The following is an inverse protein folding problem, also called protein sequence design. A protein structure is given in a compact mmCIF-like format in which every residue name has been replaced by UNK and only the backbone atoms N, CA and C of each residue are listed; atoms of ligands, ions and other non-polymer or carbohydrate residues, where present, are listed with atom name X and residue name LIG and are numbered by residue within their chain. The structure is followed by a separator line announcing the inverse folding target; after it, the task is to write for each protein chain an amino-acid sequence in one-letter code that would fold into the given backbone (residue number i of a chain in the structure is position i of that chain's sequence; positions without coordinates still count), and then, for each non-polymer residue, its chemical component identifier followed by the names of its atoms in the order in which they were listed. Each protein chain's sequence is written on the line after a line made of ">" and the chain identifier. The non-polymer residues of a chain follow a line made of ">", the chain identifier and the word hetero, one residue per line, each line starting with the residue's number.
data_IF_880795859930
#
_entry.id   IF_880795859930
#
_cell.length_a   1.000
_cell.length_b   1.000
_cell.length_c   1.000
_cell.angle_alpha   90.00
_cell.angle_beta   90.00
_cell.angle_gamma   90.00
#
_symmetry.space_group_name_H-M   'P 1'
#
loop_
_entity.id
_entity.type
_entity.pdbx_description
1 polymer ?
#
# COMPACT_ATOMS: atom_id res chain seq x y z
N UNK A 1 1.65 4.65 8.97
CA UNK A 1 1.65 6.00 8.89
C UNK A 1 1.18 6.35 10.64
N UNK A 2 1.21 7.03 11.20
CA UNK A 2 0.53 7.46 12.58
C UNK A 2 -0.89 8.01 12.68
N UNK A 3 -1.40 7.68 13.17
CA UNK A 3 -2.96 9.18 12.85
C UNK A 3 -2.62 10.48 13.00
N UNK A 4 -1.96 11.05 14.04
CA UNK A 4 -1.35 12.10 14.38
C UNK A 4 -0.50 12.93 13.63
N UNK A 5 0.41 12.14 12.40
CA UNK A 5 0.95 12.61 11.76
C UNK A 5 0.00 12.60 10.18
N UNK A 6 -1.03 11.76 10.27
CA UNK A 6 -2.07 12.16 9.11
C UNK A 6 -3.04 12.92 9.00
N UNK A 7 -2.84 13.96 10.67
CA UNK A 7 -3.61 14.90 10.76
C UNK A 7 -2.83 16.41 10.54
N UNK A 8 -1.31 15.97 10.66
CA UNK A 8 -0.77 17.07 10.42
C UNK A 8 -0.20 16.92 8.64
N UNK A 9 -0.40 16.00 8.05
CA UNK A 9 0.05 16.27 6.61
C UNK A 9 -0.73 17.15 5.80
N UNK A 10 0.15 18.16 4.94
CA UNK A 10 -0.95 18.77 3.73
C UNK A 10 -2.12 18.05 3.61
N UNK A 11 -2.71 18.93 2.77
CA UNK A 11 -4.22 18.33 2.30
C UNK A 11 -3.88 17.16 0.74
N UNK A 12 -2.63 17.57 -0.17
CA UNK A 12 -2.41 16.85 -1.02
C UNK A 12 -1.89 15.50 -0.73
N UNK A 13 -1.03 15.39 0.53
CA UNK A 13 0.01 14.51 0.59
C UNK A 13 -1.03 13.20 1.68
N UNK A 14 -1.67 13.58 2.25
CA UNK A 14 -3.34 13.08 2.68
C UNK A 14 -3.74 12.37 1.84
N UNK A 15 -4.35 13.12 0.40
CA UNK A 15 -4.86 12.72 -0.04
C UNK A 15 -4.35 11.66 -1.05
N UNK A 16 -3.56 11.48 -1.09
CA UNK A 16 -2.52 10.21 -2.21
C UNK A 16 -2.26 9.14 -0.76
N UNK A 17 -2.12 9.64 0.33
CA UNK A 17 -2.30 8.23 1.70
C UNK A 17 -3.84 8.30 1.48
N UNK A 18 -4.83 8.18 1.58
CA UNK A 18 -6.38 7.74 1.35
C UNK A 18 -6.36 7.30 -0.36
N UNK A 19 -6.01 7.69 -1.20
CA UNK A 19 -6.23 6.95 -2.24
C UNK A 19 -5.58 5.23 -2.42
N UNK A 20 -4.75 4.93 -1.30
CA UNK A 20 -4.36 3.79 -0.98
C UNK A 20 -5.86 2.77 -0.50
N UNK A 21 -6.17 3.90 0.08
CA UNK A 21 -7.65 3.28 0.98
C UNK A 21 -8.85 2.82 -0.43
N UNK A 22 -9.39 3.95 -0.73
CA UNK A 22 -10.22 4.09 -1.95
C UNK A 22 -10.17 4.99 -2.98
N UNK A 23 -10.20 4.50 -4.15
CA UNK A 23 -10.35 5.36 -5.54
C UNK A 23 -11.19 6.64 -5.64
N UNK A 24 -12.57 6.98 -4.63
CA UNK A 24 -13.57 7.56 -4.91
C UNK A 24 -12.92 9.45 -4.33
N UNK A 25 -12.35 10.44 -4.94
CA UNK A 25 -11.89 11.40 -4.89
C UNK A 25 -13.07 12.41 -3.94
N UNK A 26 -14.25 11.75 -3.63
CA UNK A 26 -15.19 12.85 -3.35
C UNK A 26 -15.35 12.10 -1.49
N UNK A 27 -15.03 11.00 -1.71
CA UNK A 27 -14.85 9.78 -0.05
C UNK A 27 -13.56 10.35 0.29
N UNK A 28 -12.49 10.56 -0.29
CA UNK A 28 -10.96 11.45 0.28
C UNK A 28 -11.49 12.95 0.66
N UNK A 29 -11.91 13.36 -0.54
CA UNK A 29 -12.14 15.10 0.31
C UNK A 29 -13.44 14.72 1.52
N UNK A 30 -14.04 13.50 1.89
CA UNK A 30 -14.83 14.13 3.03
C UNK A 30 -14.06 13.74 4.29
N UNK A 31 -13.08 12.62 4.11
CA UNK A 31 -12.29 12.05 4.87
C UNK A 31 -11.53 13.43 5.70
N UNK A 32 -10.95 13.95 4.31
CA UNK A 32 -9.59 15.09 4.99
C UNK A 32 -10.21 16.10 5.56
N UNK A 33 -11.86 16.59 5.36
CA UNK A 33 -12.00 17.36 5.83
C UNK A 33 -12.59 17.32 7.25
N UNK A 34 -12.46 15.89 7.62
CA UNK A 34 -12.99 15.90 9.02
C UNK A 34 -12.10 15.80 9.95
N UNK A 35 -10.47 15.83 9.56
CA UNK A 35 -9.51 16.13 10.48
C UNK A 35 -9.26 17.64 11.21
N UNK A 36 -8.89 17.54 12.58
CA UNK A 36 -7.92 16.43 13.00
C UNK A 36 -8.96 15.20 13.58
N UNK A 37 -8.53 14.11 12.99
CA UNK A 37 -9.31 13.29 13.96
C UNK A 37 -8.27 12.49 15.37
N UNK A 38 -9.28 12.30 16.77
CA UNK A 38 -8.80 12.20 18.01
C UNK A 38 -8.06 10.87 18.20
N UNK A 39 -9.27 10.17 17.40
CA UNK A 39 -8.78 8.54 17.02
C UNK A 39 -8.96 7.46 15.78
N UNK A 40 -8.17 6.36 15.90
CA UNK A 40 -8.91 5.39 14.65
C UNK A 40 -10.24 5.24 14.73
N UNK A 41 -10.91 5.48 15.69
CA UNK A 41 -12.58 5.45 15.74
C UNK A 41 -13.54 6.34 15.44
N UNK A 42 -12.86 7.49 15.38
CA UNK A 42 -13.24 8.53 14.74
C UNK A 42 -13.25 8.84 13.39
N UNK A 43 -11.82 8.25 12.80
CA UNK A 43 -11.72 8.13 11.52
C UNK A 43 -11.95 7.05 10.66
N UNK A 44 -12.41 6.19 11.27
CA UNK A 44 -13.45 4.63 10.73
C UNK A 44 -15.08 5.33 11.13
N UNK A 45 -15.37 6.03 11.65
CA UNK A 45 -17.02 6.81 11.55
C UNK A 45 -17.21 7.57 10.57
N UNK A 46 -15.67 8.82 10.71
CA UNK A 46 -15.88 9.69 9.07
C UNK A 46 -15.92 8.87 8.02
N UNK A 47 -15.15 7.79 7.55
CA UNK A 47 -14.45 7.14 7.00
C UNK A 47 -16.34 6.34 6.69
N UNK A 48 -16.90 5.32 7.22
CA UNK A 48 -18.49 4.63 7.04
C UNK A 48 -19.08 5.73 6.31
N UNK A 49 -19.41 7.28 7.29
CA UNK A 49 -20.26 8.35 6.65
C UNK A 49 -19.98 8.30 5.25
N UNK A 50 -18.46 8.32 5.03
CA UNK A 50 -18.12 9.14 3.88
C UNK A 50 -18.61 8.14 2.98
N UNK A 51 -18.87 6.67 3.11
CA UNK A 51 -18.68 5.93 2.04
C UNK A 51 -20.06 5.60 1.65
N UNK A 52 -21.17 5.64 3.26
CA UNK A 52 -22.37 5.62 2.63
C UNK A 52 -23.08 7.21 2.12
N UNK A 53 -22.66 8.19 1.73
CA UNK A 53 -23.26 9.22 1.63
C UNK A 53 -22.55 9.12 -0.18
N UNK A 54 -21.76 8.10 -0.79
CA UNK A 54 -21.08 7.93 -2.16
C UNK A 54 -22.96 7.55 -2.89
N UNK A 55 -22.92 8.35 -3.97
CA UNK A 55 -23.99 7.86 -4.69
C UNK A 55 -23.44 8.11 -6.28
N UNK A 56 -24.11 7.21 -7.71
CA UNK A 56 -23.93 7.38 -8.28
C UNK A 56 -22.43 7.34 -9.06
N UNK A 57 -21.65 8.29 -9.65
CA UNK A 57 -20.52 7.96 -10.19
C UNK A 57 -19.48 8.00 -8.88
N UNK A 58 -19.60 8.31 -7.94
CA UNK A 58 -18.56 8.32 -6.80
C UNK A 58 -18.31 7.49 -5.97
N UNK A 59 -19.74 6.04 -6.28
CA UNK A 59 -20.02 4.91 -5.84
C UNK A 59 -19.25 3.79 -6.96
N UNK A 60 -18.91 3.98 -8.50
CA UNK A 60 -19.03 3.61 -9.56
C UNK A 60 -17.41 4.04 -9.11
N UNK A 61 -16.56 5.30 -9.20
CA UNK A 61 -15.47 4.85 -9.04
C UNK A 61 -14.51 4.67 -8.18
N UNK A 62 -15.53 3.91 -6.93
CA UNK A 62 -15.05 3.87 -5.65
C UNK A 62 -15.14 2.07 -5.91
N UNK A 63 -15.77 1.25 -6.40
CA UNK A 63 -15.79 -0.28 -6.79
C UNK A 63 -15.11 0.11 -8.52
N UNK A 64 -14.56 0.60 -9.00
CA UNK A 64 -13.68 0.25 -10.26
C UNK A 64 -12.08 0.53 -9.81
N UNK A 65 -12.18 1.11 -8.41
CA UNK A 65 -10.71 0.78 -7.79
C UNK A 65 -10.49 -0.35 -7.33
N UNK A 66 -11.38 -1.27 -7.41
CA UNK A 66 -11.08 -2.96 -6.99
C UNK A 66 -10.86 -3.77 -8.09
N UNK A 67 -10.03 -4.67 -7.90
CA UNK A 67 -10.08 -5.59 -8.89
C UNK A 67 -11.07 -6.63 -8.89
N UNK A 68 -11.18 -7.38 -9.77
CA UNK A 68 -12.49 -8.85 -9.54
C UNK A 68 -11.58 -9.75 -9.36
N UNK A 69 -13.08 -10.55 -8.17
CA UNK A 69 -12.19 -11.41 -7.42
C UNK A 69 -11.87 -12.52 -8.22
N UNK A 70 -10.73 -13.09 -7.61
CA UNK A 70 -9.61 -14.25 -8.59
C UNK A 70 -9.52 -13.74 -9.61
N UNK A 71 -8.83 -12.32 -9.87
CA UNK A 71 -8.24 -11.82 -11.36
C UNK A 71 -6.87 -11.74 -10.56
N UNK A 72 -5.63 -11.30 -11.07
CA UNK A 72 -4.31 -11.04 -10.65
C UNK A 72 -4.38 -9.24 -10.29
N UNK A 73 -4.33 -8.85 -9.30
CA UNK A 73 -4.08 -7.90 -8.97
C UNK A 73 -2.78 -7.41 -8.11
N UNK A 74 -2.88 -6.47 -7.72
CA UNK A 74 -1.53 -5.57 -6.68
C UNK A 74 -1.52 -6.54 -5.60
N UNK A 75 -0.55 -6.56 -4.56
CA UNK A 75 -0.30 -6.90 -3.27
C UNK A 75 -1.42 -6.65 -2.54
N UNK A 76 -1.82 -5.97 -2.19
CA UNK A 76 -3.25 -5.63 -1.33
C UNK A 76 -3.97 -6.51 -1.85
N UNK A 77 -4.39 -6.59 -2.97
CA UNK A 77 -5.70 -7.27 -3.37
C UNK A 77 -5.58 -8.71 -3.70
N UNK A 78 -3.90 -8.95 -3.92
CA UNK A 78 -4.25 -10.59 -3.73
C UNK A 78 -4.20 -11.04 -2.08
N UNK A 79 -3.69 -10.48 -0.94
CA UNK A 79 -3.30 -11.02 0.37
C UNK A 79 -4.59 -10.40 0.83
N UNK A 80 -5.86 -9.48 0.07
CA UNK A 80 -7.24 -9.46 0.46
C UNK A 80 -8.24 -10.92 0.37
N UNK A 81 -8.03 -11.27 -1.28
CA UNK A 81 -8.56 -12.31 -1.73
C UNK A 81 -7.26 -13.99 -2.03
N UNK A 82 -6.79 -13.92 -1.06
CA UNK A 82 -5.45 -15.24 -0.75
C UNK A 82 -6.20 -16.49 -1.06
N UNK A 83 -7.51 -16.49 -0.20
CA UNK A 83 -8.38 -17.70 -0.05
C UNK A 83 -8.84 -17.92 -1.45
N UNK A 84 -8.99 -17.24 -2.37
CA UNK A 84 -9.63 -17.77 -3.58
C UNK A 84 -8.72 -18.22 -4.47
N UNK A 85 -7.52 -17.28 -4.21
CA UNK A 85 -6.18 -17.95 -5.17
C UNK A 85 -5.47 -19.53 -4.60
N UNK A 86 -5.75 -19.68 -3.43
CA UNK A 86 -5.56 -21.01 -2.66
C UNK A 86 -6.04 -22.29 -3.63
N UNK A 87 -7.68 -21.75 -3.72
CA UNK A 87 -8.63 -23.02 -3.48
C UNK A 87 -8.42 -23.71 -5.27
N UNK A 88 -9.27 -24.97 -4.65
CA UNK A 88 -9.23 -25.86 -5.62
C UNK A 88 -9.81 -25.50 -7.12
N UNK A 89 -9.20 -25.41 -8.33
CA UNK A 89 -9.10 -25.23 -9.38
C UNK A 89 -10.82 -24.86 -10.15
N UNK A 90 -11.68 -26.08 -9.95
CA UNK A 90 -12.68 -26.00 -9.87
C UNK A 90 -13.75 -25.03 -9.28
N UNK A 91 -13.48 -24.85 -7.73
CA UNK A 91 -14.18 -23.81 -6.78
C UNK A 91 -13.68 -22.63 -7.92
N UNK A 92 -12.29 -22.18 -8.16
CA UNK A 92 -12.07 -20.92 -8.58
C UNK A 92 -12.66 -20.85 -10.18
N UNK A 93 -12.63 -22.05 -11.22
CA UNK A 93 -13.59 -21.43 -12.17
C UNK A 93 -14.96 -20.87 -12.02
N UNK A 94 -15.52 -21.82 -10.88
CA UNK A 94 -16.93 -21.41 -10.70
C UNK A 94 -16.90 -20.08 -10.18
N UNK A 95 -16.52 -19.27 -9.23
CA UNK A 95 -16.26 -18.12 -8.62
C UNK A 95 -16.48 -17.31 -10.12
N UNK A 96 -15.38 -17.37 -10.92
CA UNK A 96 -14.43 -17.01 -12.17
C UNK A 96 -16.35 -16.40 -13.21
N UNK A 97 -16.86 -17.66 -13.39
CA UNK A 97 -17.83 -17.80 -14.23
C UNK A 97 -19.40 -16.99 -12.88
N UNK A 98 -19.04 -16.78 -12.08
CA UNK A 98 -20.27 -16.00 -11.43
C UNK A 98 -20.08 -14.65 -11.02
N UNK A 99 -19.07 -14.57 -11.19
CA UNK A 99 -18.24 -13.17 -11.25
C UNK A 99 -18.24 -12.22 -12.48
N UNK A 100 -18.43 -12.85 -13.48
CA UNK A 100 -18.81 -12.43 -14.93
C UNK A 100 -20.00 -12.27 -15.02
N UNK A 101 -20.83 -13.13 -14.93
CA UNK A 101 -22.57 -13.54 -14.37
C UNK A 101 -23.14 -11.74 -13.71
N UNK A 102 -22.03 -11.95 -12.26
CA UNK A 102 -22.45 -10.61 -11.46
C UNK A 102 -22.18 -8.98 -12.44
N UNK A 103 -21.14 -8.96 -13.19
CA UNK A 103 -20.47 -8.01 -13.64
C UNK A 103 -21.75 -7.26 -14.45
N UNK A 104 -21.57 -8.65 -15.39
CA UNK A 104 -23.02 -8.31 -16.45
C UNK A 104 -24.41 -7.92 -15.99
N UNK A 105 -24.96 -8.63 -14.53
CA UNK A 105 -26.28 -7.84 -14.33
C UNK A 105 -26.23 -6.85 -13.28
N UNK A 106 -24.90 -6.38 -12.71
CA UNK A 106 -25.21 -5.38 -11.83
C UNK A 106 -24.20 -4.21 -12.37
N UNK A 107 -23.70 -4.73 -13.71
CA UNK A 107 -22.83 -3.24 -14.19
C UNK A 107 -21.25 -2.63 -13.40
N UNK A 108 -21.13 -3.59 -12.32
CA UNK A 108 -19.79 -3.07 -11.46
C UNK A 108 -19.46 -4.61 -10.98
N UNK A 109 -17.93 -4.79 -10.55
CA UNK A 109 -17.30 -5.82 -10.42
C UNK A 109 -18.61 -6.20 -9.10
N UNK A 110 -18.25 -7.77 -8.50
CA UNK A 110 -18.61 -8.16 -7.34
C UNK A 110 -17.44 -8.03 -6.16
N UNK A 111 -17.98 -7.23 -5.31
CA UNK A 111 -17.32 -6.63 -4.15
C UNK A 111 -17.32 -7.40 -2.71
N UNK A 112 -16.57 -8.07 -2.22
CA UNK A 112 -16.74 -8.39 -0.31
C UNK A 112 -15.31 -8.42 0.33
N UNK A 113 -15.48 -8.14 1.45
CA UNK A 113 -14.49 -8.15 2.43
C UNK A 113 -13.83 -9.21 2.38
N UNK A 114 -12.97 -9.61 1.59
CA UNK A 114 -12.46 -11.39 1.86
C UNK A 114 -11.66 -11.67 2.65
N UNK A 115 -10.81 -11.04 3.48
CA UNK A 115 -10.25 -11.05 4.67
C UNK A 115 -10.81 -12.06 5.60
N UNK A 116 -10.34 -13.33 6.14
CA UNK A 116 -11.28 -14.29 6.80
C UNK A 116 -12.19 -14.64 6.56
N UNK A 117 -12.38 -14.54 5.79
CA UNK A 117 -13.59 -15.78 4.51
C UNK A 117 -12.83 -16.53 3.79
N UNK A 118 -13.75 -17.98 3.84
CA UNK A 118 -13.15 -18.66 2.87
C UNK A 118 -13.44 -18.71 1.51
N UNK A 119 -13.24 -19.53 0.56
CA UNK A 119 -13.26 -19.39 -0.97
C UNK A 119 -15.10 -19.46 -0.96
N UNK A 120 -15.19 -20.90 -0.14
CA UNK A 120 -16.82 -20.84 -0.38
C UNK A 120 -17.59 -20.28 0.68
N UNK A 121 -17.40 -19.52 1.19
CA UNK A 121 -17.98 -18.57 1.90
C UNK A 121 -18.27 -17.64 0.98
N UNK A 122 -17.41 -17.01 0.41
CA UNK A 122 -17.12 -16.24 -0.95
C UNK A 122 -18.15 -16.30 -2.29
N UNK A 123 -18.13 -17.74 -2.37
CA UNK A 123 -18.78 -18.30 -3.63
C UNK A 123 -19.96 -18.32 -2.90
N UNK A 124 -20.72 -18.67 -1.50
CA UNK A 124 -21.68 -18.96 -1.41
C UNK A 124 -22.47 -17.26 -1.57
N UNK A 125 -21.51 -15.91 -1.33
CA UNK A 125 -22.30 -15.10 -0.69
C UNK A 125 -22.24 -13.97 -2.46
N UNK A 126 -21.75 -15.07 -3.31
CA UNK A 126 -21.69 -14.83 -4.63
C UNK A 126 -23.09 -14.83 -4.82
N UNK A 127 -23.36 -16.61 -4.91
CA UNK A 127 -24.63 -17.25 -5.43
C UNK A 127 -25.71 -16.46 -4.56
N UNK A 128 -26.00 -16.20 -3.22
CA UNK A 128 -26.93 -15.49 -2.91
C UNK A 128 -27.52 -13.79 -3.49
N UNK A 129 -26.22 -13.13 -3.62
CA UNK A 129 -26.23 -11.77 -4.10
C UNK A 129 -26.54 -11.77 -5.57
N UNK A 130 -26.56 -12.42 -6.18
CA UNK A 130 -26.93 -12.62 -7.68
C UNK A 130 -28.08 -12.95 -7.98
N UNK A 131 -28.86 -13.06 -6.76
CA UNK A 131 -30.43 -12.69 -6.23
C UNK A 131 -30.93 -11.61 -6.30
N UNK A 132 -30.01 -10.48 -5.67
CA UNK A 132 -30.50 -9.50 -5.67
C UNK A 132 -31.06 -8.38 -6.58
N UNK A 133 -31.70 -7.58 -6.34
CA UNK A 133 -32.26 -6.02 -7.15
C UNK A 133 -30.71 -5.25 -7.20
N UNK A 134 -30.43 -4.46 -8.54
CA UNK A 134 -29.65 -3.58 -8.36
C UNK A 134 -29.87 -2.45 -7.42
N UNK A 135 -30.53 -2.24 -6.35
CA UNK A 135 -30.46 -1.06 -5.63
C UNK A 135 -30.51 -2.12 -4.36
N UNK A 136 -30.50 -3.55 -3.83
CA UNK A 136 -30.07 -3.95 -3.17
C UNK A 136 -28.78 -4.24 -3.01
N UNK A 137 -28.46 -4.77 -3.97
CA UNK A 137 -26.73 -5.30 -3.99
C UNK A 137 -25.94 -3.72 -4.47
N UNK A 138 -26.16 -2.16 -4.47
CA UNK A 138 -25.34 -1.34 -4.52
C UNK A 138 -25.47 -0.97 -3.00
N UNK A 139 -26.78 -1.05 -2.49
CA UNK A 139 -26.68 -1.13 -0.68
C UNK A 139 -25.58 -2.08 0.15
N UNK A 140 -25.49 -3.42 -0.63
CA UNK A 140 -24.69 -4.18 0.00
C UNK A 140 -23.31 -4.46 -0.59
N UNK A 141 -23.33 -3.58 -1.73
CA UNK A 141 -21.47 -3.13 -1.88
C UNK A 141 -20.85 -1.93 -1.05
N UNK A 142 -22.06 -0.87 -0.74
CA UNK A 142 -21.47 0.62 0.20
C UNK A 142 -21.25 -0.35 1.25
N UNK A 143 -21.95 -1.62 2.32
CA UNK A 143 -21.17 -1.88 3.23
C UNK A 143 -20.11 -2.46 3.06
N UNK A 144 -19.76 -3.61 1.85
CA UNK A 144 -18.69 -4.30 1.61
C UNK A 144 -17.54 -3.51 1.44
N UNK A 145 -17.91 -2.28 1.04
CA UNK A 145 -16.28 -1.00 0.80
C UNK A 145 -16.60 -0.39 2.27
N UNK A 146 -17.29 -0.32 3.22
CA UNK A 146 -16.64 0.27 4.20
C UNK A 146 -16.23 -0.61 5.19
N UNK A 147 -16.42 -2.26 5.18
CA UNK A 147 -15.95 -3.15 5.78
C UNK A 147 -13.96 -3.02 5.17
N UNK A 148 -14.05 -2.71 3.84
CA UNK A 148 -12.75 -2.89 2.83
C UNK A 148 -12.05 -1.94 3.70
N UNK A 149 -12.82 -0.78 3.73
CA UNK A 149 -11.74 0.86 4.40
C UNK A 149 -11.42 0.58 5.54
N UNK A 150 -12.18 0.09 6.45
CA UNK A 150 -12.03 -0.18 7.66
C UNK A 150 -10.16 -0.79 7.92
N UNK A 151 -10.37 -2.34 7.12
CA UNK A 151 -9.42 -3.01 7.34
C UNK A 151 -8.02 -2.47 6.57
N UNK A 152 -8.44 -1.65 5.51
CA UNK A 152 -7.03 -1.07 4.63
C UNK A 152 -6.26 0.42 5.51
N UNK A 153 -7.33 0.86 6.60
CA UNK A 153 -7.32 2.17 7.38
C UNK A 153 -6.41 1.72 8.76
N UNK A 154 -6.85 0.24 8.65
CA UNK A 154 -6.27 -0.41 10.25
C UNK A 154 -4.38 -0.09 9.68
N UNK A 155 -4.53 -0.70 8.18
CA UNK A 155 -3.17 -1.32 7.83
C UNK A 155 -2.48 -0.23 7.75
N UNK A 156 -2.85 1.01 7.67
CA UNK A 156 -2.42 2.87 6.95
C UNK A 156 -2.36 3.09 8.17
N UNK A 157 -3.05 3.01 9.42
CA UNK A 157 -2.58 3.81 10.82
C UNK A 157 -3.01 2.52 11.83
N UNK A 158 -1.76 1.78 11.87
CA UNK A 158 -1.52 0.55 12.81
C UNK A 158 -1.96 1.07 14.24
N UNK A 159 -2.72 0.83 15.10
CA UNK A 159 -2.52 1.58 16.64
C UNK A 159 -0.83 0.49 17.07
N UNK A 160 -0.12 1.06 17.27
CA UNK A 160 0.99 0.36 18.01
C UNK A 160 0.69 -0.16 20.16
N UNK A 161 0.55 -1.49 19.83
CA UNK A 161 0.51 -1.73 21.42
C UNK A 161 1.54 -1.98 22.52
N UNK A 162 1.77 -0.60 22.63
CA UNK A 162 2.19 -0.01 24.02
C UNK A 162 2.20 1.12 24.19
N UNK A 163 1.67 2.00 25.12
CA UNK A 163 1.62 3.50 25.37
C UNK A 163 0.88 3.64 26.44
N UNK A 164 0.47 2.94 27.60
CA UNK A 164 -0.33 3.40 28.49
C UNK A 164 -0.62 4.34 29.09
N UNK A 165 -2.09 5.72 28.83
CA UNK A 165 -1.55 6.66 29.01
C UNK A 165 -1.63 6.92 30.04
N UNK A 166 -0.50 7.37 31.06
CA UNK A 166 -0.57 8.07 32.24
C UNK A 166 -1.68 9.06 32.13
N UNK A 167 -2.82 8.81 32.37
CA UNK A 167 -3.83 10.32 32.46
C UNK A 167 -3.09 11.14 34.07
N UNK A 168 -2.63 11.97 33.50
CA UNK A 168 -2.36 12.93 34.98
C UNK A 168 -3.57 14.05 34.69
N UNK A 169 -4.30 14.03 35.84
CA UNK A 169 -5.61 15.36 36.08
C UNK A 169 -5.10 16.70 36.37
N UNK A 170 -5.95 17.33 36.98
CA UNK A 170 -5.61 18.47 36.25
C UNK A 170 -4.80 19.54 37.75
N UNK A 171 -4.52 20.91 37.31
CA UNK A 171 -4.17 21.98 38.11
C UNK A 171 -2.80 22.09 38.65
N UNK A 172 -1.67 23.28 38.08
CA UNK A 172 -2.72 24.85 38.55
C UNK A 172 -1.48 25.70 38.39
N UNK A 173 -1.87 26.75 37.72
CA UNK A 173 -0.68 27.56 37.27
C UNK A 173 0.50 28.60 37.55
N UNK A 174 1.46 28.21 36.82
CA UNK A 174 2.50 28.99 37.52
C UNK A 174 3.80 30.05 36.54
N UNK A 175 3.55 30.95 37.04
CA UNK A 175 4.36 31.97 36.17
C UNK A 175 5.80 31.93 35.02
N UNK A 176 6.20 32.68 33.85
CA UNK A 176 6.72 32.06 32.95
C UNK A 176 8.27 32.48 33.78
N UNK A 177 8.92 31.75 33.95
CA UNK A 177 10.29 32.22 33.78
C UNK A 177 11.52 32.48 32.66
N UNK A 178 12.38 33.06 32.67
CA UNK A 178 12.80 33.15 31.56
C UNK A 178 14.41 32.49 30.59
N UNK A 179 13.70 31.87 29.52
CA UNK A 179 15.40 31.64 28.46
C UNK A 179 16.35 31.06 28.91
N UNK A 180 15.77 29.55 28.70
CA UNK A 180 17.41 28.73 28.52
C UNK A 180 18.21 28.32 27.07
N UNK A 181 18.71 27.92 26.05
CA UNK A 181 19.60 28.29 24.84
C UNK A 181 19.44 27.03 24.69
N UNK A 182 18.65 27.67 23.01
CA UNK A 182 18.16 26.36 22.14
C UNK A 182 19.27 24.85 21.89
N UNK A 183 18.51 23.85 22.46
CA UNK A 183 18.82 22.47 22.04
C UNK A 183 19.90 22.32 20.81
N UNK A 184 20.50 22.16 20.67
CA UNK A 184 20.94 21.46 19.07
C UNK A 184 19.67 20.30 18.31
N UNK A 185 19.31 20.63 17.34
CA UNK A 185 18.60 19.99 16.54
C UNK A 185 19.25 18.47 16.22
N UNK A 186 18.25 17.35 16.89
CA UNK A 186 18.92 16.41 16.58
C UNK A 186 18.92 15.79 15.05
N UNK A 187 19.86 15.56 14.02
CA UNK A 187 20.79 15.84 12.89
C UNK A 187 19.61 13.96 12.40
N UNK A 188 18.63 14.16 11.80
CA UNK A 188 18.10 13.03 11.12
C UNK A 188 19.32 11.61 10.94
N UNK A 189 18.77 11.03 11.24
CA UNK A 189 20.05 9.37 11.18
C UNK A 189 19.67 9.29 9.67
N UNK A 190 20.90 8.08 9.41
CA UNK A 190 21.35 7.95 7.95
C UNK A 190 20.21 7.16 7.30
N UNK A 191 20.17 7.78 6.31
CA UNK A 191 18.67 7.15 5.32
C UNK A 191 18.75 5.42 4.89
N UNK A 192 18.25 4.48 4.78
CA UNK A 192 18.62 3.08 4.43
C UNK A 192 17.52 2.62 3.45
N UNK A 193 18.25 1.34 2.86
CA UNK A 193 17.67 1.21 1.18
C UNK A 193 17.30 -0.29 1.66
N UNK A 194 16.22 -0.86 1.21
CA UNK A 194 15.98 -2.25 0.63
C UNK A 194 15.16 -2.62 -0.28
N UNK A 195 15.48 -3.64 -1.35
CA UNK A 195 14.75 -3.92 -2.61
C UNK A 195 14.36 -5.57 -2.35
N UNK A 196 13.41 -6.18 -3.31
CA UNK A 196 12.70 -7.03 -3.61
C UNK A 196 12.83 -7.05 -4.97
N UNK A 197 13.32 -8.15 -5.47
CA UNK A 197 12.76 -8.60 -7.28
C UNK A 197 11.95 -9.67 -7.46
N UNK A 198 10.99 -9.32 -8.19
CA UNK A 198 9.91 -10.23 -8.51
C UNK A 198 9.81 -10.49 -9.81
N UNK A 199 10.26 -11.82 -10.23
CA UNK A 199 9.66 -12.12 -11.83
C UNK A 199 8.22 -12.62 -12.09
N UNK A 200 7.11 -11.68 -12.73
CA UNK A 200 5.97 -11.26 -12.70
C UNK A 200 5.83 -12.83 -13.65
N UNK A 201 6.56 -12.71 -14.55
CA UNK A 201 5.73 -14.33 -15.57
C UNK A 201 5.60 -15.40 -15.12
N UNK A 202 6.69 -15.89 -14.04
CA UNK A 202 6.55 -17.19 -13.33
C UNK A 202 5.71 -16.98 -11.87
N UNK A 203 5.53 -15.72 -11.29
CA UNK A 203 5.16 -15.11 -10.32
C UNK A 203 5.16 -15.58 -9.14
N UNK A 204 6.87 -15.69 -9.14
CA UNK A 204 7.92 -16.04 -8.11
C UNK A 204 8.99 -14.86 -7.76
N UNK A 205 9.82 -14.91 -6.42
CA UNK A 205 10.65 -14.19 -6.07
C UNK A 205 11.86 -14.77 -7.23
N UNK A 206 12.44 -13.47 -7.45
CA UNK A 206 14.08 -13.65 -8.76
C UNK A 206 14.81 -13.92 -7.28
N UNK A 207 15.60 -14.74 -6.86
CA UNK A 207 16.97 -14.88 -6.25
C UNK A 207 18.02 -14.96 -6.94
N UNK A 208 19.70 -14.74 -6.39
CA UNK A 208 20.52 -14.24 -6.73
C UNK A 208 20.81 -13.29 -7.90
N UNK A 209 19.98 -11.89 -7.91
CA UNK A 209 20.52 -11.31 -8.46
C UNK A 209 21.54 -9.94 -7.96
N UNK A 210 22.16 -9.68 -8.76
CA UNK A 210 23.46 -8.72 -8.49
C UNK A 210 22.58 -7.60 -8.17
N UNK A 211 22.78 -6.87 -7.04
CA UNK A 211 22.34 -5.13 -6.82
C UNK A 211 23.47 -4.52 -6.39
N UNK A 212 23.77 -3.72 -7.22
CA UNK A 212 25.21 -2.56 -6.49
C UNK A 212 24.29 -1.26 -6.53
N UNK A 213 24.50 -0.53 -5.13
CA UNK A 213 23.66 0.73 -4.76
C UNK A 213 24.75 1.79 -4.52
N UNK A 214 24.28 2.95 -5.51
CA UNK A 214 25.42 3.53 -5.49
C UNK A 214 24.24 5.49 -4.69
N UNK A 215 25.16 6.08 -5.04
CA UNK A 215 24.98 7.65 -4.16
C UNK A 215 25.24 8.73 -4.44
N UNK A 216 24.55 9.82 -4.79
CA UNK A 216 25.19 11.35 -5.02
C UNK A 216 24.28 12.25 -3.82
N UNK A 217 25.08 12.93 -3.93
CA UNK A 217 25.02 14.78 -3.00
C UNK A 217 24.23 15.64 -4.18
N UNK A 218 23.71 15.24 -5.08
CA UNK A 218 23.26 16.42 -6.15
C UNK A 218 22.80 15.70 -7.86
N UNK A 219 21.90 16.42 -8.51
CA UNK A 219 21.72 15.83 -9.75
C UNK A 219 23.25 15.96 -10.75
N UNK A 220 24.00 16.73 -10.30
CA UNK A 220 25.35 16.93 -11.10
C UNK A 220 26.64 16.21 -10.51
N UNK A 221 26.46 15.70 -9.22
CA UNK A 221 27.66 15.11 -8.73
C UNK A 221 27.62 13.68 -9.28
N UNK A 222 29.02 13.26 -8.98
CA UNK A 222 29.45 11.54 -9.44
C UNK A 222 28.61 10.71 -8.85
N UNK A 223 28.18 9.77 -9.13
CA UNK A 223 27.90 8.53 -8.54
C UNK A 223 29.37 8.04 -7.35
N UNK A 224 29.03 7.44 -6.00
CA UNK A 224 29.65 6.82 -5.35
C UNK A 224 29.13 5.59 -5.14
N UNK A 225 29.96 4.37 -5.62
CA UNK A 225 29.40 3.18 -4.84
C UNK A 225 29.47 2.84 -3.58
N UNK A 226 28.10 2.96 -2.85
CA UNK A 226 28.12 2.59 -1.58
C UNK A 226 28.37 1.19 -1.08
N UNK A 227 27.91 0.24 -1.85
CA UNK A 227 27.73 -1.24 -1.37
C UNK A 227 27.24 -1.95 -2.44
N UNK A 228 27.12 -3.94 -2.68
CA UNK A 228 26.82 -4.57 -3.46
C UNK A 228 26.20 -5.30 -2.04
N UNK A 229 24.43 -6.27 -3.05
CA UNK A 229 24.22 -7.25 -2.24
C UNK A 229 23.44 -8.04 -3.51
N UNK A 230 23.10 -9.52 -3.25
CA UNK A 230 22.07 -10.38 -4.05
C UNK A 230 21.28 -10.58 -3.12
N UNK A 231 20.04 -10.78 -4.31
CA UNK A 231 18.72 -11.08 -3.70
C UNK A 231 18.90 -12.74 -2.64
N UNK A 232 17.82 -12.65 -1.67
CA UNK A 232 18.20 -13.78 -1.24
C UNK A 232 17.06 -14.69 -1.78
N UNK A 233 16.34 -16.03 -1.10
CA UNK A 233 15.13 -16.59 -1.78
C UNK A 233 14.20 -16.58 -1.36
N UNK A 234 13.80 -15.20 -1.14
CA UNK A 234 12.39 -14.81 -1.10
C UNK A 234 12.68 -13.23 -2.21
N UNK A 235 13.73 -13.11 -3.04
CA UNK A 235 14.25 -12.00 -3.68
C UNK A 235 14.35 -10.60 -3.48
N UNK A 236 15.20 -11.04 -2.01
CA UNK A 236 15.12 -9.57 -1.03
C UNK A 236 16.61 -8.93 -1.09
N UNK A 237 17.00 -8.25 -0.89
CA UNK A 237 18.15 -8.03 -0.45
C UNK A 237 17.90 -6.75 0.94
N UNK A 238 18.56 -7.48 2.02
CA UNK A 238 18.27 -6.69 3.26
C UNK A 238 19.52 -6.64 3.88
N UNK A 239 20.62 -6.86 3.62
CA UNK A 239 22.00 -6.35 3.80
C UNK A 239 22.91 -4.73 3.33
N UNK A 240 21.98 -3.83 2.14
CA UNK A 240 22.30 -3.11 1.64
C UNK A 240 22.74 -2.27 2.60
N UNK A 241 24.12 -1.27 2.65
CA UNK A 241 24.30 -0.14 3.32
C UNK A 241 23.31 0.90 3.53
N UNK A 242 23.63 1.48 4.72
CA UNK A 242 23.07 2.96 4.53
C UNK A 242 23.35 3.62 4.07
N UNK A 243 22.71 4.72 3.53
CA UNK A 243 23.25 5.99 2.44
C UNK A 243 24.07 6.99 3.26
N UNK A 244 25.15 7.14 2.88
CA UNK A 244 26.39 8.21 3.04
C UNK A 244 25.34 9.69 3.46
N UNK A 245 25.75 10.56 4.37
CA UNK A 245 25.09 11.71 4.69
C UNK A 245 25.30 12.65 3.66
N UNK A 246 24.04 13.69 3.23
CA UNK A 246 24.59 14.22 2.35
C UNK A 246 23.81 13.97 1.26
N UNK A 247 23.65 12.67 1.28
CA UNK A 247 22.77 11.84 -0.25
C UNK A 247 22.02 12.77 -0.61
N UNK A 248 21.08 13.17 -1.65
CA UNK A 248 19.95 13.30 -2.28
C UNK A 248 19.46 12.62 -2.90
N UNK A 249 19.85 11.71 -3.90
CA UNK A 249 19.63 10.75 -5.09
C UNK A 249 20.74 9.69 -4.64
N UNK A 250 19.61 8.53 -5.19
CA UNK A 250 20.22 6.72 -4.74
C UNK A 250 19.82 6.39 -5.92
N UNK A 251 20.64 4.91 -6.58
CA UNK A 251 20.94 4.39 -7.50
C UNK A 251 20.72 2.75 -7.38
N UNK A 252 19.70 2.33 -7.34
CA UNK A 252 20.23 0.50 -7.70
C UNK A 252 19.92 0.14 -8.94
N UNK A 253 21.20 -0.55 -9.07
CA UNK A 253 21.49 -1.43 -9.91
C UNK A 253 21.40 -3.02 -10.12
N UNK A 254 20.62 -3.50 -11.92
CA UNK A 254 20.23 -4.55 -10.75
C UNK A 254 20.62 -5.88 -11.79
N UNK A 255 21.57 -6.54 -11.63
CA UNK A 255 21.84 -7.28 -13.10
C UNK A 255 20.89 -8.49 -13.56
N UNK A 256 20.16 -8.26 -14.57
CA UNK A 256 19.07 -9.17 -14.21
C UNK A 256 18.93 -10.07 -15.49
N UNK A 257 20.57 -10.20 -16.31
CA UNK A 257 20.53 -11.67 -17.47
C UNK A 257 20.20 -12.48 -17.08
N UNK A 258 19.67 -13.30 -17.60
CA UNK A 258 18.97 -14.65 -17.33
C UNK A 258 18.35 -15.27 -16.14
N UNK A 259 17.95 -14.38 -15.65
CA UNK A 259 16.92 -14.12 -13.78
C UNK A 259 15.57 -14.49 -14.40
N UNK A 260 15.09 -14.18 -15.60
CA UNK A 260 13.81 -14.47 -16.17
C UNK A 260 13.31 -15.94 -16.86
N UNK A 261 12.18 -16.62 -17.22
CA UNK A 261 12.02 -17.30 -18.62
C UNK A 261 12.85 -16.63 -19.76
N UNK A 262 13.10 -17.40 -20.66
CA UNK A 262 14.28 -16.80 -21.46
C UNK A 262 15.27 -16.03 -21.85
N UNK A 263 15.43 -15.32 -22.89
CA UNK A 263 16.44 -14.17 -22.32
C UNK A 263 16.02 -13.20 -22.09
N UNK A 264 16.31 -12.34 -21.05
CA UNK A 264 15.51 -10.72 -20.31
C UNK A 264 16.20 -10.42 -21.39
N UNK A 265 14.99 -9.38 -22.04
CA UNK A 265 15.23 -8.17 -22.96
C UNK A 265 15.88 -7.48 -22.18
N UNK A 266 15.76 -6.98 -20.75
CA UNK A 266 16.80 -6.03 -20.00
C UNK A 266 18.06 -6.70 -19.48
N UNK A 267 19.06 -7.07 -20.12
CA UNK A 267 20.09 -7.96 -19.25
C UNK A 267 20.48 -6.77 -17.89
N UNK A 268 20.36 -5.19 -18.09
CA UNK A 268 20.66 -4.96 -16.60
C UNK A 268 19.41 -3.75 -16.35
N UNK A 269 19.13 -3.62 -15.51
CA UNK A 269 17.83 -2.53 -14.93
C UNK A 269 18.82 -1.37 -13.72
N UNK A 270 18.33 -0.36 -14.41
CA UNK A 270 18.65 1.09 -13.23
C UNK A 270 18.12 1.76 -12.95
N UNK A 271 17.82 2.28 -11.31
CA UNK A 271 16.84 3.01 -11.27
C UNK A 271 17.64 4.02 -10.23
N UNK A 272 17.26 5.24 -10.74
CA UNK A 272 17.74 6.27 -9.59
C UNK A 272 16.58 7.00 -9.01
N UNK A 273 16.42 7.00 -7.74
CA UNK A 273 15.26 7.96 -7.02
C UNK A 273 16.49 8.82 -5.74
N UNK A 274 15.28 9.48 -5.48
CA UNK A 274 15.57 10.83 -4.18
C UNK A 274 15.65 9.92 -3.26
N UNK A 275 16.23 10.15 -2.35
CA UNK A 275 16.77 9.87 -0.74
C UNK A 275 17.03 10.74 0.15
N UNK A 276 16.11 10.69 1.19
CA UNK A 276 15.47 11.86 2.45
C UNK A 276 16.30 11.35 3.45
N UNK A 277 16.90 11.75 4.43
CA UNK A 277 17.67 11.60 5.40
C UNK A 277 16.75 10.91 6.42
N UNK A 278 17.28 9.78 7.18
CA UNK A 278 16.45 9.35 8.04
C UNK A 278 15.25 8.50 7.68
N UNK A 279 14.93 8.50 6.58
CA UNK A 279 13.86 7.72 6.13
C UNK A 279 14.28 6.12 5.42
N UNK A 280 13.42 5.42 5.41
CA UNK A 280 13.80 3.69 4.73
C UNK A 280 13.16 3.99 3.22
N UNK A 281 14.01 3.58 2.22
CA UNK A 281 13.23 3.55 1.10
C UNK A 281 13.35 2.04 0.35
N UNK A 282 12.19 1.55 0.22
CA UNK A 282 11.92 -0.13 -0.72
C UNK A 282 11.47 0.39 -1.35
N UNK A 283 13.09 0.10 -2.82
CA UNK A 283 12.62 0.17 -4.00
C UNK A 283 12.75 -1.44 -4.55
N UNK A 284 11.30 -1.98 -4.63
CA UNK A 284 11.27 -3.23 -5.41
C UNK A 284 11.25 -3.35 -7.14
N UNK A 285 11.46 -4.18 -7.40
CA UNK A 285 11.60 -4.84 -9.13
C UNK A 285 10.75 -5.42 -9.00
N UNK A 286 9.62 -5.25 -10.32
CA UNK A 286 9.11 -5.96 -10.75
C UNK A 286 9.48 -6.18 -12.32
N UNK A 287 10.17 -7.84 -12.67
CA UNK A 287 10.39 -8.33 -14.02
C UNK A 287 9.58 -8.98 -14.72
N UNK A 288 9.95 -9.02 -16.01
CA UNK A 288 9.45 -10.02 -16.88
C UNK A 288 9.76 -10.17 -18.19
N UNK A 289 10.18 -10.73 -18.91
CA UNK A 289 11.06 -11.13 -19.81
C UNK A 289 11.02 -10.18 -21.26
N UNK A 290 9.76 -9.31 -20.59
CA UNK A 290 10.31 -7.95 -21.90
C UNK A 290 9.56 -6.76 -21.19
N UNK A 291 9.67 -6.73 -20.00
CA UNK A 291 9.09 -5.11 -19.12
C UNK A 291 9.51 -5.22 -18.08
N UNK A 292 9.77 -4.20 -17.28
CA UNK A 292 9.92 -4.01 -15.81
C UNK A 292 9.10 -3.02 -15.29
N UNK A 293 8.56 -2.98 -14.13
CA UNK A 293 8.63 -1.93 -13.47
C UNK A 293 9.00 -1.56 -12.07
N UNK A 294 8.80 -0.53 -11.46
CA UNK A 294 9.31 -0.01 -9.78
C UNK A 294 8.82 0.75 -9.54
N UNK A 295 8.32 0.86 -8.12
CA UNK A 295 7.93 1.89 -7.33
C UNK A 295 8.59 2.00 -6.35
N UNK A 296 7.93 3.56 -5.04
CA UNK A 296 8.38 3.12 -3.73
C UNK A 296 7.70 2.41 -3.00
N UNK A 297 7.69 1.50 -2.05
CA UNK A 297 7.15 0.74 -1.08
C UNK A 297 7.51 1.52 0.19
N UNK A 298 6.58 0.80 1.36
CA UNK A 298 6.57 1.47 2.53
C UNK A 298 7.64 0.71 3.42
#
# INVERSE_FOLDING_TARGET
>A
MTLSRFNALPAPEARSALGEVCAAEEWAAAVLAGRPYANTAALHAASDAATAALEGPGLDAALAGHPPIGAPGDATSAREQSAVAEAPAELRARIRTLTLAYQEKFRHVFLVRATGRTAADILAALEERLGNTPATERARARSELAAIHRVRLDRLFPEHPDGAERAEGPEHPARPEPGAPDEPAVLPGPATVSTHVLDTSAGRPAPAVPVTLAARPGPTAPWSVVGTSETDTDGRCRDLPALPPGTTEARLEFATAGHVPGASFFPEVSLVFRAAPGEHHHVPLLLSPYGYSAYRGS
#
